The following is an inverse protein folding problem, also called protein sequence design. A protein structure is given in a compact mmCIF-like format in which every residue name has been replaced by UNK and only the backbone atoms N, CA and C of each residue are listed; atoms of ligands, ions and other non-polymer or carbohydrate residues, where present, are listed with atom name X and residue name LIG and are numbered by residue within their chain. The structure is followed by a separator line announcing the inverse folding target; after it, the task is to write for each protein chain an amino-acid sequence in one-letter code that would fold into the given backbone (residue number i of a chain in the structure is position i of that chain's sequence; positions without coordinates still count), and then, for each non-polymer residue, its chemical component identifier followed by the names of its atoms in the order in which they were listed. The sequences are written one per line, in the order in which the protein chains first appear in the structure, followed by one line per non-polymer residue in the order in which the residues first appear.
data_IF_310824633752
#
_entry.id   IF_310824633752
#
_cell.length_a   1.000
_cell.length_b   1.000
_cell.length_c   1.000
_cell.angle_alpha   90.00
_cell.angle_beta   90.00
_cell.angle_gamma   90.00
#
_symmetry.space_group_name_H-M   'P 1'
#
loop_
_entity.id
_entity.type
_entity.pdbx_description
1 polymer ?
#
# COMPACT_ATOMS: atom_id res chain seq x y z
N UNK A 1 15.97 15.56 12.03
CA UNK A 1 14.28 15.22 10.84
C UNK A 1 14.82 14.11 9.88
N UNK A 2 13.91 12.66 9.52
CA UNK A 2 14.63 11.40 8.49
C UNK A 2 14.37 12.32 7.50
N UNK A 3 14.72 11.74 6.36
CA UNK A 3 14.10 11.64 5.08
C UNK A 3 12.69 11.14 5.00
N UNK A 4 11.79 11.31 3.85
CA UNK A 4 10.94 10.56 3.45
C UNK A 4 10.86 9.45 3.22
N UNK A 5 11.76 8.84 2.57
CA UNK A 5 11.79 7.25 2.28
C UNK A 5 12.06 7.10 3.91
N UNK A 6 12.68 7.70 4.66
CA UNK A 6 13.32 6.81 6.25
C UNK A 6 11.27 6.99 6.80
N UNK A 7 10.59 7.85 6.53
CA UNK A 7 9.86 8.24 7.66
C UNK A 7 8.59 7.11 6.78
N UNK A 8 8.41 6.90 5.51
CA UNK A 8 7.56 5.75 4.53
C UNK A 8 8.11 4.43 5.19
N UNK A 9 9.38 4.45 5.07
CA UNK A 9 10.04 2.87 5.64
C UNK A 9 9.18 2.49 6.92
N UNK A 10 9.43 3.36 8.15
CA UNK A 10 9.21 3.46 9.53
C UNK A 10 7.63 2.98 9.36
N UNK A 11 6.99 3.71 8.57
CA UNK A 11 5.53 3.33 8.83
C UNK A 11 5.13 2.42 8.72
N UNK A 12 5.59 1.73 7.07
CA UNK A 12 5.26 0.46 6.48
C UNK A 12 6.00 -0.71 7.61
N UNK A 13 7.17 -0.31 8.50
CA UNK A 13 7.10 -1.53 9.11
C UNK A 13 6.37 -2.01 10.68
N UNK A 14 5.84 -0.62 10.86
CA UNK A 14 4.61 -0.73 11.80
C UNK A 14 2.92 -1.33 11.37
N UNK A 15 3.05 -1.66 9.78
CA UNK A 15 1.86 -2.43 9.42
C UNK A 15 1.95 -3.97 9.51
N UNK A 16 2.12 -4.52 10.24
CA UNK A 16 1.92 -5.68 10.87
C UNK A 16 0.95 -6.55 10.22
N UNK A 17 -0.14 -6.13 9.58
CA UNK A 17 -1.21 -6.82 8.78
C UNK A 17 -0.80 -6.72 7.32
N UNK A 18 0.92 -6.36 6.78
CA UNK A 18 0.86 -6.54 5.27
C UNK A 18 1.44 -8.34 5.20
N UNK A 19 1.44 -8.42 3.94
CA UNK A 19 1.98 -10.22 3.10
C UNK A 19 3.06 -9.49 2.41
N UNK A 20 3.24 -10.88 1.89
CA UNK A 20 4.67 -10.97 0.42
C UNK A 20 3.72 -10.18 -0.85
N UNK A 21 2.21 -10.71 -0.51
CA UNK A 21 1.96 -10.09 -1.99
C UNK A 21 2.26 -8.19 -2.16
N UNK A 22 1.83 -7.63 -0.90
CA UNK A 22 2.09 -6.21 -0.65
C UNK A 22 3.40 -5.53 -0.90
N UNK A 23 4.24 -6.16 -0.94
CA UNK A 23 5.74 -5.86 -1.27
C UNK A 23 5.59 -4.85 -2.67
N UNK A 24 5.16 -4.80 -3.63
CA UNK A 24 5.06 -4.42 -5.09
C UNK A 24 4.35 -3.01 -4.92
N UNK A 25 3.67 -2.88 -3.79
CA UNK A 25 2.60 -1.11 -3.17
C UNK A 25 3.86 -0.95 -2.19
N UNK A 26 4.34 -1.36 -1.50
CA UNK A 26 5.22 -0.86 -0.48
C UNK A 26 6.74 -0.30 -1.51
N UNK A 27 6.93 -1.12 -2.59
CA UNK A 27 8.40 -0.63 -3.29
C UNK A 27 7.83 0.77 -3.92
N UNK A 28 6.51 0.90 -4.86
CA UNK A 28 5.97 1.89 -5.33
C UNK A 28 6.06 3.43 -4.36
N UNK A 29 5.69 2.94 -2.91
CA UNK A 29 5.62 4.20 -1.69
C UNK A 29 6.58 4.77 -1.62
N UNK A 30 7.56 3.96 -1.52
CA UNK A 30 9.25 4.16 -1.11
C UNK A 30 9.54 4.87 -2.50
N UNK A 31 9.40 4.46 -3.57
CA UNK A 31 10.02 5.15 -4.82
C UNK A 31 9.23 6.81 -4.74
N UNK A 32 7.91 6.82 -4.94
CA UNK A 32 6.95 8.25 -4.52
C UNK A 32 8.27 8.98 -3.69
N UNK A 33 8.36 8.29 -2.28
CA UNK A 33 9.15 9.15 -1.46
C UNK A 33 10.32 9.83 -1.90
N UNK A 34 11.20 8.88 -2.49
CA UNK A 34 12.62 9.26 -3.20
C UNK A 34 12.54 9.83 -4.44
N UNK A 35 11.34 10.17 -4.77
CA UNK A 35 11.53 11.27 -6.10
C UNK A 35 11.03 12.34 -5.28
N UNK A 36 9.63 12.67 -4.84
CA UNK A 36 9.57 13.68 -3.69
C UNK A 36 10.65 14.29 -3.32
N UNK A 37 11.88 14.09 -2.68
CA UNK A 37 12.68 14.17 -1.86
C UNK A 37 13.60 14.75 -2.98
N UNK A 38 13.78 14.14 -3.79
CA UNK A 38 15.11 14.08 -4.85
C UNK A 38 14.31 15.88 -5.83
N UNK A 39 12.97 15.60 -6.28
CA UNK A 39 12.44 16.75 -6.71
C UNK A 39 13.17 18.54 -5.99
N UNK A 40 12.40 18.28 -4.70
CA UNK A 40 12.75 18.95 -3.71
C UNK A 40 14.06 19.47 -3.52
N UNK A 41 14.82 18.32 -3.37
CA UNK A 41 16.39 19.25 -3.25
C UNK A 41 16.85 19.60 -4.55
N UNK A 42 16.22 19.59 -5.80
CA UNK A 42 16.81 19.82 -7.26
C UNK A 42 15.54 21.46 -7.25
N UNK A 43 15.08 21.72 -6.53
CA UNK A 43 14.19 23.37 -6.42
C UNK A 43 13.42 23.33 -7.84
N UNK A 44 12.67 24.61 -7.73
CA UNK A 44 11.98 25.55 -8.67
C UNK A 44 11.42 24.23 -9.65
N UNK A 45 11.40 24.20 -10.86
CA UNK A 45 10.21 23.78 -11.03
C UNK A 45 10.33 21.75 -11.00
N UNK A 46 11.28 21.57 -10.71
CA UNK A 46 10.96 19.84 -10.47
C UNK A 46 10.85 19.27 -8.92
N UNK A 47 10.56 20.10 -8.11
CA UNK A 47 9.90 20.80 -6.58
C UNK A 47 8.60 21.06 -6.97
N UNK A 48 8.18 21.79 -7.60
CA UNK A 48 6.83 21.59 -7.96
C UNK A 48 6.52 20.72 -8.62
N UNK A 49 7.05 19.65 -9.81
CA UNK A 49 6.42 18.62 -10.28
C UNK A 49 6.45 17.67 -9.05
N UNK A 50 7.50 17.72 -8.04
CA UNK A 50 7.59 16.51 -7.06
C UNK A 50 6.13 16.34 -5.69
N UNK A 51 6.01 17.83 -5.46
CA UNK A 51 4.68 17.73 -4.95
C UNK A 51 3.52 17.72 -5.40
N UNK A 52 3.44 17.21 -7.23
CA UNK A 52 2.18 16.44 -7.68
C UNK A 52 2.22 15.03 -7.28
N UNK A 53 3.57 13.93 -6.71
CA UNK A 53 3.53 12.72 -6.59
C UNK A 53 3.10 12.60 -4.96
N UNK A 54 2.74 13.62 -4.02
CA UNK A 54 1.83 13.46 -3.04
C UNK A 54 0.94 13.08 -2.80
N UNK A 55 -0.51 13.46 -3.62
CA UNK A 55 -1.39 12.65 -3.25
C UNK A 55 -1.48 11.10 -3.85
N UNK A 56 -0.49 10.72 -4.89
CA UNK A 56 -0.12 9.36 -5.26
C UNK A 56 0.39 8.50 -3.88
N UNK A 57 1.28 9.16 -3.29
CA UNK A 57 2.02 8.20 -2.64
C UNK A 57 0.91 8.19 -1.21
N UNK A 58 0.67 9.33 -0.90
CA UNK A 58 -1.06 9.31 0.42
C UNK A 58 -1.79 8.34 -0.38
N UNK A 59 -2.28 8.03 -1.72
CA UNK A 59 -3.04 6.30 -1.93
C UNK A 59 -3.05 5.57 -1.67
N UNK A 60 -1.69 5.45 -2.23
CA UNK A 60 -1.42 4.25 -2.54
C UNK A 60 -0.63 3.48 -0.16
N UNK A 61 -0.19 4.60 0.51
CA UNK A 61 -0.22 4.23 1.61
C UNK A 61 -1.57 3.80 2.24
N UNK A 62 -2.99 4.67 1.89
CA UNK A 62 -4.33 4.53 2.39
C UNK A 62 -4.91 3.16 1.78
N UNK A 63 -4.45 2.40 0.74
CA UNK A 63 -4.45 0.97 0.23
C UNK A 63 -3.83 0.31 0.77
N UNK A 64 -2.38 0.54 1.17
CA UNK A 64 -1.93 -0.72 2.51
C UNK A 64 -2.52 -0.15 3.73
N UNK A 65 -3.23 0.45 4.13
CA UNK A 65 -3.90 0.62 5.33
C UNK A 65 -3.11 1.43 6.46
N UNK A 66 -2.27 2.13 5.79
CA UNK A 66 -1.29 2.82 6.80
C UNK A 66 -2.44 4.53 6.78
N UNK A 67 -2.74 4.69 6.09
CA UNK A 67 -4.25 5.60 7.09
C UNK A 67 -4.90 5.55 7.77
N UNK A 68 -5.70 6.57 8.61
CA UNK A 68 -7.04 6.27 9.41
C UNK A 68 -8.44 5.86 8.56
N UNK A 69 -8.39 5.92 7.53
CA UNK A 69 -9.31 5.63 6.82
C UNK A 69 -8.80 4.63 6.05
N UNK A 70 -7.60 4.20 5.87
CA UNK A 70 -7.09 2.62 5.28
C UNK A 70 -7.29 1.61 5.83
N UNK A 71 -6.56 1.95 6.91
CA UNK A 71 -7.18 0.64 8.04
C UNK A 71 -8.45 0.39 8.74
N UNK A 72 -9.45 1.86 8.69
CA UNK A 72 -10.68 1.40 8.94
C UNK A 72 -11.16 -0.12 7.54
N UNK A 73 -11.08 0.56 6.71
CA UNK A 73 -11.57 -0.38 5.27
C UNK A 73 -10.76 -1.91 5.44
N UNK A 74 -9.36 -1.96 5.66
CA UNK A 74 -9.28 -3.29 6.28
C UNK A 74 -9.93 -3.57 7.37
N UNK A 75 -9.95 -3.49 8.43
CA UNK A 75 -11.12 -3.86 9.05
C UNK A 75 -12.34 -4.43 9.32
N UNK A 76 -13.15 -3.45 8.41
CA UNK A 76 -14.27 -3.81 7.85
C UNK A 76 -14.08 -5.57 6.85
N UNK A 77 -13.14 -5.84 6.24
CA UNK A 77 -13.10 -7.25 5.49
C UNK A 77 -12.59 -8.23 6.55
N UNK A 78 -12.30 -8.34 7.68
CA UNK A 78 -11.92 -9.40 8.43
C UNK A 78 -13.21 -10.18 8.75
N UNK A 79 -14.11 -10.26 7.90
CA UNK A 79 -15.23 -11.06 7.86
C UNK A 79 -14.98 -12.27 6.67
N UNK A 80 -14.26 -13.27 7.17
CA UNK A 80 -13.86 -14.37 6.53
C UNK A 80 -13.48 -14.77 4.81
N UNK A 81 -12.37 -15.38 5.42
CA UNK A 81 -12.16 -16.01 3.88
C UNK A 81 -12.97 -16.37 2.83
N UNK A 82 -13.17 -15.18 2.04
CA UNK A 82 -13.78 -15.21 0.59
C UNK A 82 -13.39 -16.87 -0.03
N UNK A 83 -14.42 -17.54 0.18
CA UNK A 83 -13.70 -18.90 -0.41
C UNK A 83 -13.79 -18.98 -2.49
N UNK A 84 -12.80 -18.74 -2.97
CA UNK A 84 -12.78 -18.90 -4.15
C UNK A 84 -13.44 -19.48 -5.35
N UNK A 85 -14.60 -19.16 -5.99
CA UNK A 85 -15.12 -20.16 -6.80
C UNK A 85 -14.78 -20.72 -7.08
N UNK A 86 -13.60 -21.55 -7.96
CA UNK A 86 -13.15 -22.90 -7.87
C UNK A 86 -12.81 -23.43 -7.18
N UNK A 87 -12.38 -22.90 -5.43
CA UNK A 87 -12.79 -24.14 -4.80
C UNK A 87 -13.89 -24.57 -4.13
N UNK A 88 -15.02 -23.60 -3.77
CA UNK A 88 -16.44 -23.79 -3.79
C UNK A 88 -16.77 -24.81 -5.02
N UNK A 89 -16.60 -24.85 -6.54
CA UNK A 89 -16.89 -25.68 -7.64
C UNK A 89 -16.27 -26.72 -7.30
N UNK A 90 -15.39 -26.83 -6.90
CA UNK A 90 -14.34 -28.32 -6.65
C UNK A 90 -14.81 -29.08 -5.92
N UNK A 91 -15.49 -28.23 -4.42
CA UNK A 91 -16.12 -28.99 -3.73
C UNK A 91 -17.38 -29.86 -4.06
N UNK A 92 -18.35 -29.33 -4.07
CA UNK A 92 -19.63 -29.01 -5.28
C UNK A 92 -19.47 -30.19 -6.20
N UNK A 93 -18.28 -30.46 -7.22
CA UNK A 93 -18.71 -31.23 -8.09
C UNK A 93 -18.00 -32.43 -7.75
N UNK A 94 -16.75 -32.27 -6.72
CA UNK A 94 -16.25 -33.45 -6.04
C UNK A 94 -16.90 -34.74 -5.29
N UNK A 95 -18.09 -34.21 -4.73
CA UNK A 95 -18.83 -35.03 -3.99
C UNK A 95 -20.18 -35.59 -4.54
N UNK A 96 -20.21 -35.76 -6.15
CA UNK A 96 -21.28 -36.11 -7.14
C UNK A 96 -20.38 -37.70 -7.55
N UNK A 97 -19.80 -38.29 -6.90
CA UNK A 97 -19.90 -39.40 -6.93
C UNK A 97 -19.48 -40.84 -5.59
#
# INVERSE_FOLDING_TARGET
MGSLPESVAAAVAEMDWLTPADQAAVDLALRYAMQIEAGISRGGQDATRALYLGPHLLRTLAELGGTPGGRTTLGHNNSGRVESTLTRLRRELGNSA
#
